data_IF_580814166400
#
_entry.id   IF_580814166400
#
_cell.length_a   1.000
_cell.length_b   1.000
_cell.length_c   1.000
_cell.angle_alpha   90.00
_cell.angle_beta   90.00
_cell.angle_gamma   90.00
#
_symmetry.space_group_name_H-M   'P 1'
#
loop_
_entity.id
_entity.type
_entity.pdbx_description
1 polymer ?
#
# COMPACT_ATOMS: atom_id res chain seq x y z
N UNK A 1 -18.15 -10.09 1.90
CA UNK A 1 -17.65 -8.50 2.11
C UNK A 1 -18.01 -7.26 1.58
N UNK A 2 -18.44 -6.14 1.99
CA UNK A 2 -19.05 -5.06 1.12
C UNK A 2 -18.23 -4.37 0.03
N UNK A 3 -18.18 -4.48 -0.80
CA UNK A 3 -17.32 -3.93 -1.95
C UNK A 3 -17.09 -2.33 -1.83
N UNK A 4 -17.91 -1.53 -1.57
CA UNK A 4 -17.86 -0.02 -1.60
C UNK A 4 -16.84 0.24 -0.18
N UNK A 5 -17.12 -0.35 0.45
CA UNK A 5 -16.61 -0.54 2.07
C UNK A 5 -15.01 -1.02 1.99
N UNK A 6 -14.80 -1.83 1.05
CA UNK A 6 -13.59 -2.48 0.63
C UNK A 6 -12.54 -1.27 -0.34
N UNK A 7 -13.17 -0.73 -1.18
CA UNK A 7 -12.71 0.40 -2.34
C UNK A 7 -12.05 1.64 -1.02
N UNK A 8 -13.13 2.02 -0.27
CA UNK A 8 -12.77 2.83 0.37
C UNK A 8 -11.72 2.79 1.08
N UNK A 9 -11.47 1.44 1.86
CA UNK A 9 -10.51 0.79 2.74
C UNK A 9 -8.95 1.00 1.98
N UNK A 10 -8.98 0.61 0.56
CA UNK A 10 -8.08 0.81 -0.22
C UNK A 10 -7.33 1.61 -0.24
N UNK A 11 -8.40 2.45 -0.98
CA UNK A 11 -7.92 4.17 -0.95
C UNK A 11 -7.13 4.82 -0.05
N UNK A 12 -7.59 4.38 1.26
CA UNK A 12 -7.41 4.93 2.79
C UNK A 12 -6.39 5.15 3.42
N UNK A 13 -5.78 3.15 2.91
CA UNK A 13 -4.79 2.74 3.39
C UNK A 13 -3.76 3.22 2.26
N UNK A 14 -3.71 3.12 1.52
CA UNK A 14 -2.77 4.24 -0.24
C UNK A 14 -2.28 5.19 0.63
N UNK A 15 -3.33 6.24 0.62
CA UNK A 15 -3.08 7.24 1.10
C UNK A 15 -2.23 7.70 2.27
N UNK A 16 -2.92 6.53 3.23
CA UNK A 16 -2.27 6.85 4.58
C UNK A 16 -0.93 5.99 4.51
N UNK A 17 -0.47 5.54 3.47
CA UNK A 17 0.73 4.93 3.74
C UNK A 17 1.86 6.18 3.29
N UNK A 18 1.44 6.68 2.09
CA UNK A 18 2.03 7.57 1.33
C UNK A 18 2.43 9.08 1.95
N UNK A 19 1.17 9.10 3.26
CA UNK A 19 1.31 10.23 4.04
C UNK A 19 2.30 10.20 5.25
N UNK A 20 2.81 8.41 4.81
CA UNK A 20 3.47 8.25 6.65
C UNK A 20 5.10 7.87 5.76
N UNK A 21 4.87 7.92 4.36
CA UNK A 21 6.06 7.78 3.87
C UNK A 21 6.69 9.72 3.91
N UNK A 22 5.74 9.98 3.60
CA UNK A 22 6.63 11.52 3.42
C UNK A 22 6.99 12.01 4.78
N UNK A 23 6.11 11.23 6.15
CA UNK A 23 7.13 11.40 7.16
C UNK A 23 8.59 11.04 8.06
N UNK A 24 8.75 9.88 7.03
CA UNK A 24 10.11 9.14 7.25
C UNK A 24 9.58 8.43 8.58
N UNK A 25 8.25 7.75 8.67
CA UNK A 25 7.79 7.00 9.34
C UNK A 25 7.49 5.54 8.71
N UNK A 26 8.71 4.76 8.03
CA UNK A 26 8.85 3.26 7.35
C UNK A 26 7.55 2.12 7.55
N UNK A 27 8.00 2.10 8.92
CA UNK A 27 7.12 0.69 9.46
C UNK A 27 5.70 0.98 9.39
N UNK A 28 4.98 2.13 10.27
CA UNK A 28 4.22 2.03 9.87
C UNK A 28 3.50 2.50 8.15
N UNK A 29 4.17 3.17 7.54
CA UNK A 29 3.79 3.35 6.45
C UNK A 29 3.94 1.54 5.62
N UNK A 30 4.40 0.62 6.06
CA UNK A 30 4.33 -0.87 5.25
C UNK A 30 2.93 -1.15 5.55
N UNK A 31 2.55 -0.77 7.26
CA UNK A 31 1.43 -1.80 7.82
C UNK A 31 0.36 -1.54 6.71
N UNK A 32 0.24 -0.07 6.27
CA UNK A 32 -0.71 0.52 5.58
C UNK A 32 -0.67 -0.35 4.30
N UNK A 33 0.68 -0.26 3.81
CA UNK A 33 0.79 -1.52 2.60
C UNK A 33 0.30 -2.88 2.26
N UNK A 34 0.56 -3.37 3.27
CA UNK A 34 0.23 -4.69 3.63
C UNK A 34 -1.52 -4.53 3.41
N UNK A 35 -1.95 -3.79 4.71
CA UNK A 35 -3.68 -3.72 4.54
C UNK A 35 -4.28 -3.11 2.66
N UNK A 36 -3.50 -2.33 2.15
CA UNK A 36 -3.71 -2.41 0.77
C UNK A 36 -3.64 -3.24 -0.19
N UNK A 37 -3.15 -3.47 0.14
CA UNK A 37 -2.15 -4.94 -0.51
C UNK A 37 -3.47 -6.42 -0.02
N UNK A 38 -3.75 -6.73 1.53
CA UNK A 38 -4.71 -7.24 1.57
C UNK A 38 -5.97 -7.13 1.04
N UNK A 39 -6.61 -5.98 0.86
CA UNK A 39 -8.00 -5.26 0.15
C UNK A 39 -7.85 -5.76 -0.93
N UNK A 40 -6.85 -5.20 -1.52
CA UNK A 40 -7.16 -5.70 -3.35
C UNK A 40 -7.02 -7.33 -3.56
N UNK A 41 -6.32 -7.64 -2.88
CA UNK A 41 -6.94 -9.59 -2.62
C UNK A 41 -8.56 -9.68 -2.40
N UNK A 42 -8.87 -8.86 -1.36
CA UNK A 42 -10.80 -9.20 -1.37
C UNK A 42 -11.46 -9.15 -2.08
N UNK A 43 -11.12 -7.60 -3.10
CA UNK A 43 -11.46 -7.17 -4.26
C UNK A 43 -11.65 -8.18 -4.95
N UNK A 44 -10.65 -8.29 -5.74
CA UNK A 44 -9.96 -9.48 -6.52
C UNK A 44 -10.90 -10.54 -6.72
N UNK A 45 -11.00 -11.52 -5.42
CA UNK A 45 -11.56 -12.58 -4.77
C UNK A 45 -12.97 -11.87 -5.12
N UNK A 46 -13.72 -10.84 -5.16
CA UNK A 46 -14.91 -10.41 -5.20
C UNK A 46 -15.61 -10.32 -6.77
N UNK A 47 -14.73 -10.87 -7.45
CA UNK A 47 -14.55 -10.47 -9.42
C UNK A 47 -15.18 -8.88 -9.41
N UNK A 48 -14.63 -8.09 -8.58
CA UNK A 48 -15.19 -6.85 -8.98
C UNK A 48 -13.86 -5.94 -9.88
N UNK A 49 -13.14 -6.64 -9.71
CA UNK A 49 -12.06 -5.69 -10.10
C UNK A 49 -12.00 -6.76 -11.88
N UNK A 50 -11.69 -5.40 -12.95
CA UNK A 50 -11.35 -6.51 -14.01
C UNK A 50 -10.22 -6.55 -14.68
N UNK A 51 -9.99 -7.90 -15.46
CA UNK A 51 -8.34 -7.33 -15.86
C UNK A 51 -7.51 -6.71 -15.91
N UNK A 52 -7.85 -5.79 -16.96
CA UNK A 52 -7.44 -4.81 -16.78
C UNK A 52 -7.06 -3.54 -15.18
N UNK A 53 -8.01 -3.45 -14.67
CA UNK A 53 -7.80 -2.43 -13.59
C UNK A 53 -6.90 -3.10 -12.36
N UNK A 54 -6.81 -4.90 -12.53
CA UNK A 54 -5.98 -5.66 -11.53
C UNK A 54 -4.48 -5.01 -11.96
N UNK A 55 -4.24 -4.93 -13.09
CA UNK A 55 -2.69 -4.99 -13.32
C UNK A 55 -2.41 -3.13 -12.57
N UNK A 56 -3.11 -2.40 -12.77
CA UNK A 56 -3.46 -0.98 -12.15
C UNK A 56 -3.29 -1.06 -10.32
N UNK A 57 -3.79 -1.68 -10.10
CA UNK A 57 -4.19 -1.95 -8.29
C UNK A 57 -2.76 -3.02 -8.11
N UNK A 58 -2.26 -3.70 -8.86
CA UNK A 58 -0.67 -4.23 -8.53
C UNK A 58 0.39 -3.09 -8.49
N UNK A 59 0.01 -2.41 -9.22
CA UNK A 59 1.52 -1.29 -9.60
C UNK A 59 1.59 -0.49 -8.50
N UNK A 60 0.12 -0.39 -7.98
CA UNK A 60 -0.02 0.66 -7.06
C UNK A 60 0.17 0.11 -5.84
N UNK A 61 -0.06 -1.13 -5.50
CA UNK A 61 0.67 -1.68 -4.27
C UNK A 61 1.81 -1.69 -4.28
N UNK A 62 2.76 -2.39 -5.16
CA UNK A 62 4.08 -2.37 -5.93
C UNK A 62 4.79 -1.10 -5.72
N UNK A 63 4.49 0.32 -5.67
CA UNK A 63 4.79 1.29 -6.06
C UNK A 63 5.03 1.68 -4.27
N UNK A 64 3.93 1.46 -3.40
CA UNK A 64 3.63 1.98 -2.05
C UNK A 64 5.20 0.49 -1.34
N UNK A 65 4.87 -0.40 -1.39
CA UNK A 65 6.32 -1.42 -1.11
C UNK A 65 7.47 -1.06 -1.28
N UNK A 66 8.19 -0.53 -2.53
CA UNK A 66 9.04 -0.09 -2.68
C UNK A 66 9.52 1.17 -2.41
N UNK A 67 8.31 2.15 -1.57
CA UNK A 67 9.00 3.06 -1.27
C UNK A 67 9.12 3.37 -0.07
N UNK A 68 8.29 1.98 0.70
CA UNK A 68 8.37 1.83 2.23
C UNK A 68 10.01 1.45 2.12
N UNK A 69 9.97 0.28 1.61
CA UNK A 69 11.62 -0.10 1.50
C UNK A 69 13.02 1.29 1.22
N UNK A 70 12.59 1.72 0.26
CA UNK A 70 13.42 3.04 0.06
C UNK A 70 13.59 4.21 1.38
N UNK A 71 12.19 4.34 2.14
CA UNK A 71 12.58 4.98 3.61
C UNK A 71 13.13 4.34 3.97
N UNK A 72 12.81 2.91 4.62
CA UNK A 72 13.50 2.15 5.37
C UNK A 72 15.21 2.11 5.28
N UNK A 73 15.58 2.08 4.44
CA UNK A 73 17.39 1.75 3.69
C UNK A 73 17.38 2.96 4.37
N UNK A 74 16.87 4.30 4.00
CA UNK A 74 17.57 5.53 4.53
C UNK A 74 17.76 5.91 5.71
N UNK A 75 16.71 5.20 6.54
CA UNK A 75 16.66 5.32 8.30
C UNK A 75 17.88 4.38 8.59
N UNK A 76 18.08 3.07 8.35
CA UNK A 76 19.28 2.28 8.59
C UNK A 76 20.53 2.99 7.87
N UNK A 77 20.86 3.53 7.15
CA UNK A 77 22.74 4.53 6.65
C UNK A 77 22.27 5.32 7.56
N UNK A 78 21.50 6.46 8.03
CA UNK A 78 21.32 7.19 8.75
C UNK A 78 22.14 6.90 10.27
N UNK A 79 21.57 5.46 10.07
CA UNK A 79 22.11 5.11 11.73
C UNK A 79 23.49 4.33 11.83
N UNK A 80 23.92 4.08 10.83
CA UNK A 80 24.88 4.12 10.14
C UNK A 80 26.44 4.62 10.10
N UNK A 81 26.05 6.03 9.71
CA UNK A 81 26.54 7.16 9.48
C UNK A 81 27.38 7.12 10.93
#
# INVERSE_FOLDING_TARGET
ADTEMLFRHFADAEKECARMIEKKLPLPAYEQCIKASHTFNLLDARGVISVTERQSYILRVRTLAKACCEAWLATQLEKAA
#
